data_IF_377202997487
#
_entry.id   IF_377202997487
#
_cell.length_a   1.000
_cell.length_b   1.000
_cell.length_c   1.000
_cell.angle_alpha   90.00
_cell.angle_beta   90.00
_cell.angle_gamma   90.00
#
_symmetry.space_group_name_H-M   'P 1'
#
loop_
_entity.id
_entity.type
_entity.pdbx_description
1 polymer ?
#
# COMPACT_ATOMS: atom_id res chain seq x y z
N UNK A 1 11.45 6.20 7.17
CA UNK A 1 10.61 6.08 7.95
C UNK A 1 10.20 5.34 7.17
N UNK A 2 10.71 4.83 6.01
CA UNK A 2 9.95 3.63 4.91
C UNK A 2 10.58 2.37 4.98
N UNK A 3 11.80 2.59 5.98
CA UNK A 3 12.90 1.45 5.88
C UNK A 3 12.21 0.21 6.68
N UNK A 4 11.30 -0.02 7.38
CA UNK A 4 10.81 -1.27 7.78
C UNK A 4 9.85 -2.21 6.59
N UNK A 5 10.19 -1.18 5.37
CA UNK A 5 8.88 -1.88 4.43
C UNK A 5 10.25 -2.60 3.33
N UNK A 6 11.49 -2.30 3.69
CA UNK A 6 12.51 -2.60 2.61
C UNK A 6 13.38 -1.54 3.24
N UNK A 7 14.68 -2.87 3.30
CA UNK A 7 15.99 -2.88 4.26
C UNK A 7 17.12 -3.75 3.06
N UNK A 8 16.75 -4.12 2.23
CA UNK A 8 17.71 -4.42 1.20
C UNK A 8 18.53 -4.14 -0.03
N UNK A 9 18.14 -2.82 -0.29
CA UNK A 9 18.78 -1.99 -1.38
C UNK A 9 17.67 -0.28 -1.01
N UNK A 10 18.49 0.86 -1.24
CA UNK A 10 17.87 1.67 -1.10
C UNK A 10 18.03 2.46 -2.56
N UNK A 11 17.75 3.55 -3.08
CA UNK A 11 18.19 4.73 -3.77
C UNK A 11 17.43 5.95 -3.87
N UNK A 12 17.58 6.87 -4.77
CA UNK A 12 17.01 7.97 -4.71
C UNK A 12 17.30 8.76 -6.37
N UNK A 13 16.76 9.52 -7.09
CA UNK A 13 16.93 10.35 -8.06
C UNK A 13 16.25 11.70 -8.05
N UNK A 14 17.18 12.69 -8.05
CA UNK A 14 16.63 14.34 -8.17
C UNK A 14 17.05 14.75 -8.93
N UNK A 15 16.13 15.76 -9.63
CA UNK A 15 16.15 16.59 -10.73
C UNK A 15 17.42 17.81 -9.81
N UNK A 16 18.49 18.18 -10.34
CA UNK A 16 19.30 19.31 -10.17
C UNK A 16 19.15 20.59 -11.05
N UNK A 17 18.28 20.77 -11.70
CA UNK A 17 18.15 21.93 -12.58
C UNK A 17 18.59 21.68 -13.96
N UNK A 18 19.14 20.62 -14.30
CA UNK A 18 19.97 20.19 -15.66
C UNK A 18 19.50 18.83 -16.08
N UNK A 19 19.85 17.62 -15.08
CA UNK A 19 19.59 16.72 -15.02
C UNK A 19 19.21 15.99 -13.96
N UNK A 20 18.22 14.50 -14.38
CA UNK A 20 18.17 13.70 -13.26
C UNK A 20 19.63 12.84 -12.69
N UNK A 21 20.10 13.14 -11.44
CA UNK A 21 21.02 13.00 -10.40
C UNK A 21 20.64 11.42 -9.73
N UNK A 22 20.94 10.65 -9.50
CA UNK A 22 20.51 9.25 -9.05
C UNK A 22 21.72 8.69 -8.36
N UNK A 23 21.49 8.01 -7.14
CA UNK A 23 21.99 7.23 -6.34
C UNK A 23 21.54 6.06 -5.47
N UNK A 24 22.21 4.86 -5.72
CA UNK A 24 21.44 3.33 -5.57
C UNK A 24 22.58 2.67 -4.62
N UNK A 25 22.31 2.04 -3.74
CA UNK A 25 22.75 1.35 -2.97
C UNK A 25 22.27 -0.05 -2.36
N UNK A 26 23.12 -0.68 -2.30
CA UNK A 26 22.85 -2.37 -1.26
C UNK A 26 22.97 -2.24 -0.11
N UNK A 27 22.06 -2.51 0.43
CA UNK A 27 22.06 -2.41 2.20
C UNK A 27 20.87 -2.00 2.45
N UNK A 28 21.15 -1.47 3.75
CA UNK A 28 20.26 -0.30 4.93
C UNK A 28 19.87 1.01 4.01
N UNK A 29 19.37 1.80 4.33
CA UNK A 29 19.14 3.28 3.87
C UNK A 29 20.24 4.11 4.47
N UNK A 30 21.20 3.83 5.21
CA UNK A 30 22.31 3.90 6.59
C UNK A 30 23.30 4.49 5.24
N UNK A 31 23.38 3.61 4.12
CA UNK A 31 24.47 3.43 3.33
C UNK A 31 24.30 4.05 1.83
N UNK A 32 23.21 4.54 1.61
CA UNK A 32 22.88 5.77 0.71
C UNK A 32 22.92 7.39 1.47
N UNK A 33 22.54 7.04 2.76
CA UNK A 33 22.68 8.39 3.43
C UNK A 33 24.34 8.45 3.36
N UNK A 34 25.28 7.85 3.92
CA UNK A 34 26.34 8.17 4.08
C UNK A 34 26.99 8.35 2.66
N UNK A 35 27.01 7.67 1.64
CA UNK A 35 27.09 7.81 -0.18
C UNK A 35 26.58 9.46 -0.27
N UNK A 36 25.62 9.65 -0.13
CA UNK A 36 24.63 11.13 -0.56
C UNK A 36 25.44 12.11 0.52
N UNK A 37 26.09 12.19 1.35
CA UNK A 37 26.32 12.85 2.91
C UNK A 37 24.82 13.26 2.77
N UNK A 38 23.84 12.57 3.53
CA UNK A 38 22.92 12.93 4.16
C UNK A 38 22.19 13.85 2.97
N UNK A 39 21.88 13.67 1.78
CA UNK A 39 21.35 14.41 0.58
C UNK A 39 22.66 15.47 -0.37
N UNK A 40 23.30 16.27 0.10
CA UNK A 40 23.81 17.38 0.14
C UNK A 40 24.74 17.10 -1.32
N UNK A 41 25.07 16.07 -1.66
CA UNK A 41 25.45 15.84 -2.74
C UNK A 41 24.75 15.84 -4.07
N UNK A 42 23.27 15.63 -3.70
CA UNK A 42 22.22 15.68 -4.93
C UNK A 42 21.10 16.68 -4.28
N UNK A 43 21.56 18.15 -5.09
CA UNK A 43 20.60 19.16 -4.88
C UNK A 43 19.41 19.24 -5.76
N UNK A 44 18.68 19.66 -5.36
CA UNK A 44 17.42 19.57 -5.85
C UNK A 44 15.73 19.61 -5.17
N UNK A 45 15.22 20.23 -5.61
CA UNK A 45 13.68 20.13 -5.06
C UNK A 45 12.46 19.44 -5.51
N UNK A 46 13.04 18.41 -6.99
CA UNK A 46 12.22 17.38 -7.23
C UNK A 46 12.51 16.04 -7.57
N UNK A 47 11.99 15.07 -6.58
CA UNK A 47 12.83 13.63 -6.46
C UNK A 47 11.85 12.83 -6.53
N UNK A 48 12.71 11.26 -6.63
CA UNK A 48 11.35 10.51 -5.99
C UNK A 48 12.83 9.88 -5.30
N UNK A 49 12.61 8.44 -4.65
CA UNK A 49 13.14 7.32 -3.67
C UNK A 49 12.34 6.32 -2.72
N UNK A 50 12.90 5.28 -3.00
CA UNK A 50 12.75 4.18 -2.83
C UNK A 50 13.54 3.16 -1.78
N UNK A 51 13.05 2.55 -1.04
CA UNK A 51 14.16 1.30 0.10
C UNK A 51 13.07 0.39 -0.47
N UNK A 52 13.93 -0.91 -1.29
CA UNK A 52 13.58 -1.84 -1.72
C UNK A 52 13.20 -3.49 -0.85
N UNK A 53 12.56 -4.39 -1.46
CA UNK A 53 12.64 -5.66 -0.77
C UNK A 53 12.10 -6.49 -1.85
N UNK A 54 12.99 -7.57 -2.31
CA UNK A 54 13.72 -7.94 -3.06
C UNK A 54 12.29 -8.75 -3.41
N UNK A 55 11.87 -9.13 -4.53
CA UNK A 55 10.72 -9.61 -4.98
C UNK A 55 11.42 -10.51 -6.37
N UNK A 56 12.02 -9.23 -7.31
CA UNK A 56 12.65 -10.25 -8.92
C UNK A 56 14.05 -9.58 -8.81
N UNK A 57 15.45 -10.50 -8.92
CA UNK A 57 16.61 -10.14 -9.23
C UNK A 57 17.57 -10.25 -7.32
N UNK A 58 18.35 -10.64 -7.29
CA UNK A 58 19.19 -10.30 -6.07
C UNK A 58 19.39 -9.11 -5.54
N UNK A 59 19.62 -8.75 -4.11
CA UNK A 59 19.70 -7.55 -4.01
C UNK A 59 21.11 -6.91 -4.41
N UNK A 60 21.66 -6.08 -4.89
CA UNK A 60 22.44 -5.27 -5.57
C UNK A 60 22.15 -3.73 -5.82
N UNK A 61 23.17 -2.99 -6.13
CA UNK A 61 23.35 -1.68 -6.78
C UNK A 61 22.60 -1.25 -7.93
N UNK A 62 23.01 -2.41 -8.98
CA UNK A 62 21.82 -2.51 -10.30
C UNK A 62 20.42 -2.81 -10.09
N UNK A 63 19.71 -3.74 -9.03
CA UNK A 63 18.77 -4.64 -9.07
C UNK A 63 17.63 -3.27 -7.76
N UNK A 64 18.21 -2.06 -7.32
CA UNK A 64 17.91 -1.22 -6.34
C UNK A 64 17.14 -0.17 -7.38
N UNK A 65 15.75 0.10 -6.42
CA UNK A 65 15.63 1.32 -7.19
C UNK A 65 16.32 2.67 -7.00
N UNK A 66 16.18 3.40 -7.99
CA UNK A 66 15.36 3.82 -8.98
C UNK A 66 15.50 2.89 -10.36
N UNK A 67 14.98 3.04 -10.98
CA UNK A 67 15.24 2.45 -12.67
C UNK A 67 15.38 3.63 -13.62
N UNK A 68 15.66 3.40 -14.94
CA UNK A 68 15.84 4.22 -15.74
C UNK A 68 16.02 3.56 -17.27
N UNK A 69 15.75 4.60 -17.92
CA UNK A 69 15.62 4.54 -19.40
C UNK A 69 17.13 4.68 -20.12
N UNK A 70 17.69 4.47 -21.24
CA UNK A 70 19.10 4.40 -21.64
C UNK A 70 19.63 5.48 -21.41
N UNK A 71 19.38 7.13 -21.55
CA UNK A 71 19.66 8.30 -21.35
C UNK A 71 19.47 9.01 -20.01
N UNK A 72 18.93 8.45 -19.13
CA UNK A 72 18.16 8.70 -17.77
C UNK A 72 17.44 9.83 -17.56
N UNK A 73 16.61 10.11 -18.70
CA UNK A 73 15.71 10.56 -18.94
C UNK A 73 14.23 10.60 -18.52
N UNK A 74 13.54 9.44 -18.00
CA UNK A 74 12.80 9.09 -17.36
C UNK A 74 13.25 8.03 -16.56
N UNK A 75 12.66 8.24 -15.17
CA UNK A 75 13.20 7.50 -13.81
C UNK A 75 12.05 7.07 -13.24
N UNK A 76 12.21 5.59 -12.49
CA UNK A 76 10.96 5.27 -12.26
C UNK A 76 11.37 4.23 -10.96
N UNK A 77 10.33 4.59 -9.75
CA UNK A 77 10.60 3.68 -8.61
C UNK A 77 8.64 2.65 -8.61
N UNK A 78 9.36 1.84 -8.04
CA UNK A 78 7.94 0.95 -8.14
C UNK A 78 7.80 0.09 -6.91
N UNK A 79 6.52 -0.01 -6.12
CA UNK A 79 6.24 -1.24 -5.94
C UNK A 79 5.08 -1.98 -6.16
N UNK A 80 5.20 -3.36 -6.45
CA UNK A 80 4.49 -3.96 -6.75
C UNK A 80 5.32 -5.25 -7.57
N UNK A 81 4.75 -5.90 -8.69
CA UNK A 81 5.20 -6.90 -9.05
C UNK A 81 4.00 -6.48 -10.61
N UNK A 82 5.25 -6.81 -11.82
CA UNK A 82 4.47 -6.25 -13.43
C UNK A 82 4.08 -8.23 -13.66
N UNK A 83 3.49 -8.62 -13.97
CA UNK A 83 3.25 -10.58 -13.89
C UNK A 83 3.57 -10.62 -15.30
N UNK A 84 3.59 -9.97 -16.21
CA UNK A 84 3.61 -10.05 -17.54
C UNK A 84 4.80 -9.32 -17.95
N UNK A 85 5.67 -8.98 -17.13
CA UNK A 85 7.14 -8.37 -17.75
C UNK A 85 7.98 -8.95 -18.98
N UNK A 86 8.21 -10.32 -18.69
CA UNK A 86 8.61 -11.33 -19.61
C UNK A 86 8.36 -11.01 -20.92
N UNK A 87 7.13 -10.94 -21.15
CA UNK A 87 6.70 -10.70 -22.83
C UNK A 87 6.76 -9.57 -23.20
N UNK A 88 6.77 -8.46 -22.24
CA UNK A 88 6.95 -6.67 -22.14
C UNK A 88 8.59 -6.99 -22.70
N UNK A 89 9.60 -7.25 -21.67
CA UNK A 89 11.02 -7.33 -21.69
C UNK A 89 11.42 -8.00 -23.30
N UNK A 90 11.03 -9.15 -23.82
CA UNK A 90 11.17 -9.65 -25.48
C UNK A 90 10.78 -8.49 -26.41
N UNK A 91 9.71 -8.27 -26.26
CA UNK A 91 9.11 -7.18 -27.19
C UNK A 91 10.20 -5.97 -27.21
N UNK A 92 10.40 -5.11 -26.08
CA UNK A 92 11.02 -4.01 -26.25
C UNK A 92 12.73 -4.41 -26.32
N UNK A 93 13.06 -5.83 -26.17
CA UNK A 93 14.82 -6.06 -26.25
C UNK A 93 14.89 -6.20 -28.80
N UNK A 94 13.41 -7.02 -29.06
CA UNK A 94 13.48 -7.08 -30.69
C UNK A 94 13.20 -5.66 -30.66
N UNK A 95 13.26 -4.73 -30.19
CA UNK A 95 13.03 -3.06 -30.72
C UNK A 95 14.94 -2.46 -29.97
N UNK A 96 15.30 -2.56 -29.54
CA UNK A 96 16.77 -2.76 -29.65
C UNK A 96 17.18 -2.25 -28.35
N UNK A 97 16.36 -2.19 -27.10
CA UNK A 97 16.74 -2.25 -26.10
C UNK A 97 17.47 -3.21 -24.88
N UNK A 98 18.02 -2.63 -24.39
CA UNK A 98 19.09 -3.23 -23.85
C UNK A 98 18.96 -3.34 -22.09
N UNK A 99 18.85 -4.54 -21.07
CA UNK A 99 18.49 -4.16 -19.80
C UNK A 99 19.58 -4.87 -18.96
N UNK A 100 19.88 -3.81 -18.07
CA UNK A 100 20.80 -4.15 -16.90
C UNK A 100 20.55 -4.40 -15.79
N UNK A 101 19.23 -4.66 -15.39
CA UNK A 101 18.38 -5.48 -14.25
C UNK A 101 18.09 -6.66 -14.19
N UNK A 102 18.03 -7.23 -13.40
CA UNK A 102 17.07 -8.75 -13.41
C UNK A 102 15.32 -8.63 -12.89
N UNK A 103 15.27 -6.88 -12.50
CA UNK A 103 13.57 -6.74 -12.02
C UNK A 103 12.71 -6.59 -12.97
N UNK A 104 11.86 -6.71 -12.74
CA UNK A 104 9.92 -6.52 -13.71
C UNK A 104 10.37 -5.02 -13.86
N UNK A 105 11.13 -3.82 -12.42
CA UNK A 105 10.62 -2.68 -12.88
C UNK A 105 11.64 -1.70 -14.10
N UNK A 106 12.18 -2.56 -14.50
CA UNK A 106 13.12 -1.92 -15.59
C UNK A 106 12.38 -2.10 -16.84
N UNK A 107 11.69 -2.70 -17.32
CA UNK A 107 10.79 -2.65 -18.29
C UNK A 107 9.31 -1.48 -18.22
N UNK A 108 9.49 -1.09 -17.24
CA UNK A 108 8.40 0.45 -17.39
C UNK A 108 9.46 1.26 -17.36
N UNK A 109 10.18 1.69 -17.17
CA UNK A 109 11.00 2.47 -17.90
C UNK A 109 11.26 2.22 -19.24
N UNK A 110 11.53 1.38 -19.49
CA UNK A 110 12.14 1.10 -21.14
C UNK A 110 10.65 1.32 -21.88
N UNK A 111 9.63 0.83 -21.21
CA UNK A 111 8.11 1.12 -21.79
C UNK A 111 7.52 2.72 -22.02
N UNK A 112 7.87 2.98 -20.93
CA UNK A 112 7.76 5.22 -20.97
C UNK A 112 8.59 5.85 -21.79
N UNK A 113 9.72 4.96 -22.21
CA UNK A 113 11.09 5.73 -23.43
C UNK A 113 10.38 5.33 -24.80
N UNK A 114 9.44 4.08 -24.54
CA UNK A 114 9.03 3.46 -25.72
C UNK A 114 7.86 4.13 -26.45
N UNK A 115 6.97 4.64 -25.87
CA UNK A 115 5.73 5.33 -26.03
C UNK A 115 5.72 6.88 -25.79
N UNK A 116 6.70 7.41 -25.49
CA UNK A 116 7.47 8.57 -25.04
C UNK A 116 6.87 9.78 -26.54
N UNK A 117 5.98 10.48 -26.20
CA UNK A 117 5.90 11.41 -27.42
C UNK A 117 6.46 12.95 -26.97
N UNK A 118 6.27 13.54 -26.01
CA UNK A 118 6.49 14.64 -25.49
C UNK A 118 5.44 15.51 -24.63
N UNK A 119 4.13 13.92 -24.11
CA UNK A 119 3.17 14.20 -23.43
C UNK A 119 3.19 13.21 -22.28
N UNK A 120 4.19 13.42 -20.89
CA UNK A 120 3.88 12.53 -19.81
C UNK A 120 2.48 11.48 -19.85
N UNK A 121 1.50 12.36 -19.73
CA UNK A 121 0.17 11.56 -18.98
C UNK A 121 -0.06 10.46 -20.27
N UNK A 122 -0.39 10.92 -21.71
CA UNK A 122 -0.64 10.08 -22.72
C UNK A 122 0.66 8.76 -22.73
N UNK A 123 1.59 9.11 -21.90
CA UNK A 123 2.66 7.79 -22.08
C UNK A 123 2.07 6.96 -20.86
N UNK A 124 2.18 7.15 -20.10
CA UNK A 124 1.73 6.71 -18.36
C UNK A 124 0.51 6.09 -18.79
N UNK A 125 -0.58 6.15 -19.40
CA UNK A 125 -1.68 5.99 -19.46
C UNK A 125 -1.76 4.76 -21.07
N UNK A 126 -0.81 4.77 -21.80
CA UNK A 126 -0.59 3.70 -22.70
C UNK A 126 0.58 2.50 -21.87
N UNK A 127 1.17 2.95 -21.37
CA UNK A 127 1.95 2.11 -20.61
C UNK A 127 1.16 1.30 -19.27
N UNK A 128 0.53 1.95 -18.75
CA UNK A 128 -1.10 1.32 -17.29
C UNK A 128 -1.70 0.33 -18.32
N UNK A 129 -2.01 0.83 -19.66
CA UNK A 129 -3.33 -0.26 -20.35
C UNK A 129 -2.59 -1.49 -20.95
N UNK A 130 -1.10 -1.53 -20.54
CA UNK A 130 -0.17 -2.89 -21.02
C UNK A 130 0.41 -3.69 -20.39
N UNK A 131 0.28 -3.76 -19.09
CA UNK A 131 0.73 -3.50 -17.78
C UNK A 131 -0.36 -4.67 -17.16
N UNK A 132 0.28 -5.58 -16.68
CA UNK A 132 -0.69 -6.77 -16.07
C UNK A 132 0.21 -6.80 -14.48
N UNK A 133 -0.92 -6.68 -13.97
CA UNK A 133 -0.26 -6.87 -11.80
C UNK A 133 -0.51 -5.96 -11.60
N UNK A 134 0.30 -5.67 -10.11
CA UNK A 134 -0.02 -4.59 -9.20
C UNK A 134 1.03 -3.93 -9.17
N UNK A 135 0.41 -2.63 -8.89
CA UNK A 135 1.53 -1.39 -9.03
C UNK A 135 1.55 -0.05 -8.29
N UNK A 136 2.47 0.57 -7.61
CA UNK A 136 2.85 1.82 -7.10
C UNK A 136 3.66 2.67 -8.07
N UNK A 137 3.72 3.34 -8.78
CA UNK A 137 4.74 3.96 -9.62
C UNK A 137 4.94 5.54 -9.14
N UNK A 138 6.36 6.11 -8.89
CA UNK A 138 6.66 7.48 -8.74
C UNK A 138 7.48 7.58 -9.64
N UNK A 139 7.06 8.61 -11.25
CA UNK A 139 8.03 8.63 -12.25
C UNK A 139 8.30 9.98 -12.70
N UNK A 140 9.92 10.67 -12.84
CA UNK A 140 9.84 12.12 -13.00
C UNK A 140 10.49 11.75 -14.91
N UNK A 141 10.26 12.61 -15.44
CA UNK A 141 10.69 13.24 -16.95
C UNK A 141 11.59 14.66 -16.52
N UNK A 142 12.44 14.29 -17.74
CA UNK A 142 13.85 15.13 -17.59
C UNK A 142 13.31 16.53 -17.97
N UNK A 143 12.22 16.17 -19.28
CA UNK A 143 11.89 17.68 -20.01
C UNK A 143 10.76 18.08 -19.55
N UNK A 144 10.56 17.29 -18.33
CA UNK A 144 9.05 18.19 -16.72
C UNK A 144 9.70 18.39 -15.62
N UNK A 145 10.60 18.94 -15.35
CA UNK A 145 11.26 18.92 -14.76
C UNK A 145 10.66 19.71 -12.86
N UNK A 146 9.50 20.47 -13.52
CA UNK A 146 8.70 20.79 -11.91
C UNK A 146 7.51 19.84 -11.86
N UNK A 147 7.39 18.38 -12.33
CA UNK A 147 6.44 17.35 -12.13
C UNK A 147 6.85 16.17 -11.84
N UNK A 148 6.00 15.57 -10.59
CA UNK A 148 6.66 14.04 -10.59
C UNK A 148 4.96 13.27 -10.86
N UNK A 149 4.75 12.29 -11.35
CA UNK A 149 3.87 11.66 -11.66
C UNK A 149 3.71 9.79 -10.75
N UNK A 150 2.72 10.38 -10.44
CA UNK A 150 2.47 8.86 -9.36
C UNK A 150 1.29 8.11 -9.79
N UNK A 151 1.30 7.04 -9.69
CA UNK A 151 0.13 5.93 -10.51
C UNK A 151 -0.28 4.77 -9.79
N UNK A 152 -1.25 4.26 -9.41
CA UNK A 152 -1.60 2.97 -8.78
C UNK A 152 -2.65 2.02 -9.56
N UNK A 153 -2.16 0.64 -9.10
CA UNK A 153 -2.81 -0.31 -9.38
C UNK A 153 -2.73 -1.24 -8.35
N UNK A 154 -3.74 -1.83 -7.11
CA UNK A 154 -3.43 -2.56 -6.47
C UNK A 154 -2.39 -2.45 -4.94
N UNK A 155 -1.61 -1.91 -5.70
CA UNK A 155 -0.38 -1.54 -4.38
C UNK A 155 -0.77 0.07 -3.78
N UNK A 156 0.02 0.05 -2.63
CA UNK A 156 -0.76 1.36 -2.12
C UNK A 156 0.01 2.44 -2.04
N UNK A 157 -0.67 3.93 -2.10
CA UNK A 157 -0.08 4.59 -2.48
C UNK A 157 -0.64 5.97 -2.28
N UNK A 158 -0.28 7.21 -1.44
CA UNK A 158 -1.22 8.43 -1.19
C UNK A 158 0.06 9.39 -1.71
N UNK A 159 -0.66 10.39 -1.70
CA UNK A 159 -0.32 11.76 -1.67
C UNK A 159 -0.82 12.44 -0.59
N UNK A 160 0.34 13.53 -0.08
CA UNK A 160 0.09 14.51 0.84
C UNK A 160 0.29 15.83 -0.25
N UNK A 161 -0.41 17.04 0.79
CA UNK A 161 0.05 18.05 0.73
C UNK A 161 0.39 19.04 1.61
N UNK A 162 1.20 19.62 1.75
CA UNK A 162 1.85 20.88 2.64
C UNK A 162 2.28 22.22 2.11
N UNK A 163 2.82 23.14 3.05
CA UNK A 163 3.26 24.26 3.05
C UNK A 163 4.56 24.26 2.11
N UNK A 164 5.16 23.13 2.42
CA UNK A 164 6.67 22.85 1.90
C UNK A 164 6.98 22.01 0.64
N UNK A 165 5.61 21.62 0.04
CA UNK A 165 5.95 21.00 -0.99
C UNK A 165 4.76 19.59 -1.35
N UNK A 166 4.86 19.09 -2.13
CA UNK A 166 3.65 18.12 -2.60
C UNK A 166 4.77 16.46 -2.34
N UNK A 167 3.67 15.44 -1.72
CA UNK A 167 5.06 14.37 -1.44
C UNK A 167 3.71 13.09 -2.64
N UNK A 168 4.50 12.11 -2.55
CA UNK A 168 3.84 10.67 -2.60
C UNK A 168 4.24 9.92 -1.69
N UNK A 169 4.07 9.02 -0.95
CA UNK A 169 4.35 8.09 -0.30
C UNK A 169 3.76 6.68 -0.13
N UNK A 170 4.26 5.41 -0.31
CA UNK A 170 2.88 4.08 0.37
C UNK A 170 2.55 3.58 1.17
N UNK A 171 2.58 4.99 2.40
CA UNK A 171 2.03 4.68 3.70
C UNK A 171 1.89 5.63 4.23
N UNK A 172 1.01 6.08 5.29
CA UNK A 172 0.46 7.44 5.87
C UNK A 172 1.80 8.04 6.95
N UNK A 173 2.74 6.92 7.53
CA UNK A 173 3.43 7.57 8.41
C UNK A 173 4.61 8.09 8.11
N UNK A 174 4.85 8.01 6.84
CA UNK A 174 5.76 8.17 6.02
C UNK A 174 5.75 10.07 6.09
N UNK A 175 4.53 10.67 5.40
CA UNK A 175 4.42 11.88 5.67
C UNK A 175 3.48 12.63 6.21
N UNK A 176 3.02 11.88 7.73
CA UNK A 176 3.09 12.49 9.11
C UNK A 176 3.41 13.61 9.17
N UNK A 177 4.35 13.97 9.35
CA UNK A 177 5.79 14.83 9.88
C UNK A 177 5.41 16.02 9.16
N UNK A 178 5.04 16.24 7.66
CA UNK A 178 4.72 17.04 6.83
C UNK A 178 3.39 17.80 6.77
N UNK A 179 2.63 16.65 6.87
CA UNK A 179 1.52 16.67 6.81
C UNK A 179 0.15 15.54 6.77
N UNK A 180 -1.20 15.88 7.53
CA UNK A 180 -2.07 14.94 8.07
C UNK A 180 -3.26 15.04 6.96
N UNK A 181 -3.01 15.94 6.11
CA UNK A 181 -3.86 15.76 4.69
C UNK A 181 -3.93 15.36 3.40
N UNK A 182 -3.89 13.71 3.39
CA UNK A 182 -3.76 12.77 2.89
C UNK A 182 -5.02 12.70 1.38
N UNK A 183 -4.67 12.57 0.39
CA UNK A 183 -5.10 11.44 -0.94
C UNK A 183 -4.59 10.65 -0.97
N UNK A 184 -6.16 9.45 -0.82
CA UNK A 184 -5.78 7.81 -1.55
C UNK A 184 -5.92 7.93 -2.84
N UNK A 185 -5.39 7.50 -3.80
CA UNK A 185 -5.33 6.89 -4.99
C UNK A 185 -6.41 5.58 -5.29
N UNK A 186 -7.09 5.66 -6.20
CA UNK A 186 -8.02 4.63 -6.14
C UNK A 186 -7.22 3.89 -7.31
N UNK A 187 -8.05 2.45 -7.99
CA UNK A 187 -6.93 2.01 -8.52
C UNK A 187 -7.22 2.27 -10.50
N UNK A 188 -5.64 2.43 -10.95
CA UNK A 188 -5.81 2.95 -12.04
C UNK A 188 -5.88 4.75 -12.58
N UNK A 189 -6.06 5.52 -10.90
CA UNK A 189 -5.26 6.56 -11.19
C UNK A 189 -4.45 7.04 -11.60
N UNK A 190 -3.73 8.36 -11.87
CA UNK A 190 -2.76 9.10 -12.00
C UNK A 190 -2.83 10.28 -10.98
N UNK A 191 -1.75 11.03 -10.86
CA UNK A 191 -1.41 12.29 -10.10
C UNK A 191 -0.21 12.92 -10.39
N UNK A 192 -0.60 14.12 -10.95
CA UNK A 192 0.71 14.61 -11.58
C UNK A 192 0.68 15.83 -9.89
N UNK A 193 2.15 15.65 -9.33
CA UNK A 193 2.35 16.76 -8.62
C UNK A 193 2.87 17.69 -9.27
N UNK A 194 2.68 18.89 -8.97
CA UNK A 194 3.21 19.93 -9.36
C UNK A 194 3.97 21.17 -8.51
N UNK A 195 4.43 22.26 -8.51
CA UNK A 195 4.77 22.98 -7.23
C UNK A 195 3.65 23.72 -7.26
N UNK A 196 3.14 24.05 -7.69
CA UNK A 196 1.70 24.90 -7.74
C UNK A 196 0.24 23.83 -7.04
N UNK A 197 0.02 22.46 -7.26
CA UNK A 197 -1.19 21.78 -7.18
C UNK A 197 -0.78 20.88 -7.55
N UNK A 198 -1.82 19.50 -7.22
CA UNK A 198 -2.28 18.78 -7.35
C UNK A 198 -3.25 18.21 -8.55
N UNK A 199 -2.98 17.67 -9.42
CA UNK A 199 -3.93 17.01 -10.80
C UNK A 199 -4.27 15.41 -10.53
N UNK A 200 -5.66 15.17 -10.63
CA UNK A 200 -5.73 13.84 -10.55
C UNK A 200 -6.79 13.42 -11.73
N UNK A 201 -6.49 12.16 -12.63
CA UNK A 201 -6.29 11.54 -14.00
C UNK A 201 -7.14 10.25 -13.65
N UNK A 202 -8.23 9.94 -14.45
CA UNK A 202 -8.51 8.65 -14.20
C UNK A 202 -7.26 7.61 -15.74
N UNK A 203 -7.70 6.48 -15.99
CA UNK A 203 -6.82 6.25 -17.00
C UNK A 203 -7.08 6.19 -18.29
N UNK A 204 -8.52 7.21 -18.59
CA UNK A 204 -9.45 7.49 -19.86
C UNK A 204 -8.47 9.11 -19.96
N UNK A 205 -7.38 9.99 -19.27
CA UNK A 205 -7.23 11.04 -19.24
C UNK A 205 -8.33 12.36 -18.44
N UNK A 206 -9.13 12.00 -17.82
CA UNK A 206 -10.22 12.20 -17.82
C UNK A 206 -10.06 13.39 -16.61
N UNK A 207 -9.75 14.47 -16.15
CA UNK A 207 -9.21 14.94 -14.77
C UNK A 207 -10.11 14.88 -13.74
N UNK A 208 -10.10 13.93 -12.19
CA UNK A 208 -10.60 13.81 -10.98
C UNK A 208 -10.59 14.77 -10.18
N UNK A 209 -12.20 15.12 -9.36
CA UNK A 209 -11.55 16.49 -8.43
C UNK A 209 -12.00 14.92 -7.03
N UNK A 210 -11.13 15.45 -6.17
CA UNK A 210 -10.58 14.88 -5.08
C UNK A 210 -10.48 15.59 -3.95
N UNK A 211 -10.97 15.17 -2.76
CA UNK A 211 -10.90 15.99 -1.68
C UNK A 211 -9.84 15.26 -0.26
N UNK A 212 -9.18 15.53 0.38
CA UNK A 212 -8.17 14.91 1.06
C UNK A 212 -8.93 14.20 2.31
N UNK A 213 -8.34 13.58 2.72
CA UNK A 213 -8.92 12.88 4.17
C UNK A 213 -7.82 13.22 5.31
N UNK A 214 -8.38 13.52 6.20
CA UNK A 214 -7.62 14.00 7.28
C UNK A 214 -7.17 13.24 8.20
N UNK A 215 -6.02 12.42 8.71
CA UNK A 215 -5.20 11.78 9.88
C UNK A 215 -4.98 12.48 10.97
N UNK A 216 -6.14 11.55 11.39
CA UNK A 216 -5.86 12.04 13.25
C UNK A 216 -5.21 11.29 13.85
N UNK A 217 -4.22 10.19 13.62
CA UNK A 217 -2.99 9.91 14.10
C UNK A 217 -2.06 10.57 15.25
N UNK A 218 -1.57 10.45 16.25
CA UNK A 218 -0.41 10.80 17.03
C UNK A 218 0.68 10.42 16.14
N UNK A 219 1.17 11.80 16.01
CA UNK A 219 2.81 11.93 15.67
C UNK A 219 3.52 11.47 16.75
N UNK A 220 3.72 11.00 17.90
CA UNK A 220 4.35 10.76 18.37
C UNK A 220 4.09 8.96 18.80
N UNK A 221 3.23 8.98 18.67
CA UNK A 221 2.14 7.26 18.43
C UNK A 221 3.29 6.63 17.37
N UNK A 222 3.88 7.20 16.15
CA UNK A 222 5.15 6.48 15.17
C UNK A 222 6.05 6.40 15.18
N UNK A 223 6.55 6.93 16.67
CA UNK A 223 7.81 6.64 17.05
C UNK A 223 8.45 5.89 17.72
N UNK A 224 9.83 5.45 18.25
CA UNK A 224 10.39 4.45 18.92
C UNK A 224 9.74 4.84 20.75
N UNK A 225 9.78 6.17 20.78
CA UNK A 225 8.99 6.78 22.11
C UNK A 225 10.26 6.36 23.05
N UNK A 226 11.46 5.93 23.19
CA UNK A 226 12.52 5.77 24.15
C UNK A 226 12.41 3.94 24.13
N UNK A 227 11.94 2.94 23.19
CA UNK A 227 12.26 2.04 23.28
C UNK A 227 13.43 1.57 22.12
N UNK A 228 14.23 0.83 22.05
CA UNK A 228 15.38 0.33 21.28
C UNK A 228 14.49 -0.39 20.18
N UNK A 229 13.10 -0.78 19.87
CA UNK A 229 12.70 -1.43 18.81
C UNK A 229 10.93 -1.14 18.86
N UNK A 230 10.69 -0.88 17.46
CA UNK A 230 9.20 -0.59 17.45
C UNK A 230 8.64 -1.82 18.28
N UNK A 231 9.19 -3.34 17.57
CA UNK A 231 7.91 -4.37 18.25
C UNK A 231 7.81 -4.42 19.68
N UNK A 232 9.22 -3.62 20.46
CA UNK A 232 8.86 -4.35 21.83
C UNK A 232 7.97 -3.11 22.15
N UNK A 233 8.10 -1.62 21.85
CA UNK A 233 7.23 -0.69 21.90
C UNK A 233 5.38 -1.21 21.85
N UNK A 234 5.48 -1.80 20.72
CA UNK A 234 4.39 -2.20 20.30
C UNK A 234 3.48 -3.34 21.14
N UNK A 235 4.20 -4.07 21.68
CA UNK A 235 4.46 -5.29 23.18
C UNK A 235 3.36 -4.66 24.03
N UNK A 236 4.33 -3.28 24.55
CA UNK A 236 3.94 -2.49 25.41
C UNK A 236 2.64 -1.52 25.26
N UNK A 237 2.43 -1.49 24.49
CA UNK A 237 1.39 -0.82 24.06
C UNK A 237 0.05 -1.31 23.43
N UNK A 238 -0.02 -3.19 23.88
CA UNK A 238 -1.34 -3.81 23.84
C UNK A 238 -2.65 -3.54 25.11
N UNK A 239 -1.91 -3.27 26.35
CA UNK A 239 -2.94 -3.27 26.98
C UNK A 239 -3.51 -1.68 26.44
N UNK A 240 -3.13 -0.83 26.35
CA UNK A 240 -3.66 0.74 25.46
C UNK A 240 -4.28 0.32 24.55
N UNK A 241 -3.90 -0.32 23.17
CA UNK A 241 -4.55 -0.80 22.06
C UNK A 241 -6.44 -1.50 22.54
N UNK A 242 -6.00 -2.73 22.86
CA UNK A 242 -7.16 -3.48 23.87
C UNK A 242 -8.39 -2.32 24.30
N UNK A 243 -7.52 -1.62 24.92
CA UNK A 243 -8.18 -0.54 25.94
C UNK A 243 -9.16 0.02 24.95
N UNK A 244 -8.77 0.81 24.12
CA UNK A 244 -9.56 1.34 22.77
C UNK A 244 -10.22 0.94 21.98
N UNK A 245 -9.88 -0.13 22.15
CA UNK A 245 -10.50 -0.78 20.81
C UNK A 245 -11.82 -1.45 21.58
N UNK A 246 -12.17 -1.75 22.81
CA UNK A 246 -12.75 -2.37 23.57
C UNK A 246 -13.92 -1.50 23.93
N UNK A 247 -13.20 -0.50 24.45
CA UNK A 247 -14.64 0.56 25.44
C UNK A 247 -15.18 1.47 24.79
N UNK A 248 -15.36 1.65 23.76
CA UNK A 248 -16.28 2.40 22.83
C UNK A 248 -17.71 1.66 22.43
N UNK A 249 -17.05 0.41 22.13
CA UNK A 249 -18.11 -0.85 22.28
C UNK A 249 -18.91 -1.61 23.42
N UNK A 250 -18.75 -1.19 24.83
CA UNK A 250 -18.87 -1.35 25.90
C UNK A 250 -19.87 0.05 26.45
N UNK A 251 -21.53 -0.19 25.89
CA UNK A 251 -22.30 0.89 26.66
C UNK A 251 -23.33 -0.27 27.34
N UNK A 252 -23.41 0.84 28.76
CA UNK A 252 -24.29 0.68 29.65
C UNK A 252 -24.33 -1.26 30.28
N UNK A 253 -22.68 -1.47 30.38
CA UNK A 253 -23.15 -3.12 30.60
C UNK A 253 -23.09 -4.04 29.78
N UNK A 254 -23.51 -3.55 28.37
CA UNK A 254 -23.76 -4.47 26.97
C UNK A 254 -22.73 -4.08 25.78
N UNK A 255 -22.47 -5.37 24.93
CA UNK A 255 -21.69 -4.63 23.55
C UNK A 255 -22.75 -3.79 22.23
N UNK A 256 -22.19 -2.79 22.39
CA UNK A 256 -23.24 -1.84 21.18
C UNK A 256 -21.95 -1.91 20.56
N UNK A 257 -22.38 -2.44 18.74
CA UNK A 257 -21.43 -2.54 17.72
C UNK A 257 -22.36 -2.08 16.36
N UNK A 258 -22.91 -0.79 16.57
CA UNK A 258 -23.41 0.05 15.56
C UNK A 258 -22.79 0.22 14.63
N UNK A 259 -21.45 0.54 14.80
CA UNK A 259 -20.74 0.38 13.38
C UNK A 259 -20.47 -0.53 12.56
N UNK A 260 -21.07 -1.83 12.70
CA UNK A 260 -21.14 -3.45 12.52
C UNK A 260 -21.74 -2.76 11.13
N UNK A 261 -22.93 -1.69 11.30
CA UNK A 261 -24.16 -1.21 10.09
C UNK A 261 -24.96 -2.62 10.11
N UNK A 262 -25.46 -3.35 10.37
CA UNK A 262 -25.92 -4.41 10.32
C UNK A 262 -27.33 -4.62 11.02
N UNK A 263 -29.03 -5.15 10.79
CA UNK A 263 -30.00 -4.83 11.58
C UNK A 263 -29.91 -6.58 12.09
N UNK A 264 -30.20 -6.58 13.55
CA UNK A 264 -30.23 -7.71 14.10
C UNK A 264 -31.59 -9.01 12.92
N UNK A 265 -31.86 -8.75 12.44
CA UNK A 265 -32.50 -9.63 11.22
C UNK A 265 -31.26 -10.26 10.69
N UNK A 266 -30.59 -9.25 9.75
CA UNK A 266 -29.45 -9.19 8.96
C UNK A 266 -28.21 -10.36 9.89
N UNK A 267 -28.11 -9.98 11.08
CA UNK A 267 -26.92 -11.08 11.94
C UNK A 267 -27.69 -12.57 12.03
N UNK A 268 -28.92 -12.36 12.12
CA UNK A 268 -29.48 -13.63 12.74
C UNK A 268 -29.53 -14.62 11.65
N UNK A 269 -29.82 -14.25 10.53
CA UNK A 269 -29.94 -14.45 8.97
C UNK A 269 -28.77 -15.44 8.54
N UNK A 270 -27.68 -15.00 9.69
CA UNK A 270 -26.05 -15.61 9.10
C UNK A 270 -26.15 -16.92 9.58
N UNK A 271 -25.87 -17.79 8.96
CA UNK A 271 -25.49 -19.20 8.88
C UNK A 271 -24.20 -19.26 8.45
N UNK A 272 -23.21 -19.36 8.02
CA UNK A 272 -21.78 -19.37 8.04
C UNK A 272 -21.21 -17.98 7.89
N UNK A 273 -19.91 -18.36 8.41
CA UNK A 273 -18.94 -17.00 8.33
C UNK A 273 -17.89 -17.94 7.87
N UNK A 274 -17.22 -17.62 6.87
CA UNK A 274 -15.53 -17.57 6.55
C UNK A 274 -14.94 -16.12 7.17
N UNK A 275 -13.75 -16.30 7.52
CA UNK A 275 -12.67 -15.50 7.97
C UNK A 275 -11.23 -15.76 6.92
N UNK A 276 -11.03 -14.37 6.45
CA UNK A 276 -10.36 -14.54 5.69
C UNK A 276 -9.47 -13.52 5.95
N UNK A 277 -8.07 -13.73 5.94
CA UNK A 277 -6.76 -13.09 5.94
C UNK A 277 -5.20 -13.61 5.87
N UNK A 278 -4.38 -13.12 5.77
CA UNK A 278 -2.44 -13.28 6.01
C UNK A 278 -1.80 -13.32 7.03
N UNK A 279 -1.01 -13.96 7.22
CA UNK A 279 0.11 -13.96 8.15
C UNK A 279 -0.85 -14.00 9.58
N UNK A 280 -0.16 -12.91 10.30
CA UNK A 280 -0.48 -13.42 11.91
C UNK A 280 -2.26 -12.81 12.27
N UNK A 281 -2.97 -12.22 10.99
CA UNK A 281 -4.21 -12.17 10.98
C UNK A 281 -5.10 -13.27 10.63
N UNK A 282 -4.37 -14.34 10.20
CA UNK A 282 -5.14 -15.85 9.65
C UNK A 282 -5.64 -16.68 11.11
N UNK A 283 -4.15 -15.81 12.04
CA UNK A 283 -4.27 -16.69 13.17
C UNK A 283 -5.59 -16.39 14.53
N UNK A 284 -5.68 -15.08 13.71
CA UNK A 284 -7.01 -13.89 14.85
C UNK A 284 -8.18 -15.15 14.59
N UNK A 285 -8.15 -15.64 13.06
CA UNK A 285 -9.68 -16.41 12.27
C UNK A 285 -9.82 -18.04 12.98
N UNK A 286 -8.51 -18.02 13.00
CA UNK A 286 -8.36 -19.91 13.51
C UNK A 286 -8.73 -19.50 14.85
N UNK A 287 -8.02 -18.32 15.83
CA UNK A 287 -8.89 -18.51 17.39
C UNK A 287 -10.57 -17.96 17.33
N UNK A 288 -10.86 -17.07 16.66
CA UNK A 288 -12.38 -16.73 16.49
C UNK A 288 -12.75 -17.68 16.18
N UNK A 289 -12.38 -18.41 15.09
CA UNK A 289 -13.54 -19.63 14.77
C UNK A 289 -14.05 -20.59 16.00
N UNK A 290 -13.21 -20.97 16.60
CA UNK A 290 -13.59 -21.58 18.13
C UNK A 290 -14.17 -20.73 19.02
N UNK A 291 -14.60 -19.43 18.99
CA UNK A 291 -14.97 -18.70 20.19
C UNK A 291 -17.04 -18.61 19.14
N UNK A 292 -16.47 -18.05 17.95
CA UNK A 292 -18.15 -18.51 17.30
C UNK A 292 -18.44 -20.06 17.70
N UNK A 293 -17.91 -20.83 17.00
CA UNK A 293 -18.59 -21.92 16.84
C UNK A 293 -18.83 -22.61 18.40
N UNK A 294 -18.65 -21.98 18.99
CA UNK A 294 -18.85 -22.41 21.00
C UNK A 294 -20.23 -21.43 21.11
N UNK A 295 -19.85 -20.04 21.04
CA UNK A 295 -20.70 -19.22 21.50
C UNK A 295 -22.09 -19.02 20.40
N UNK A 296 -21.96 -19.09 19.33
CA UNK A 296 -23.15 -18.62 18.37
C UNK A 296 -23.66 -19.45 18.14
N UNK A 297 -22.83 -20.77 18.21
CA UNK A 297 -23.05 -22.28 17.07
C UNK A 297 -23.45 -21.85 15.11
N UNK A 298 -22.39 -21.16 14.95
CA UNK A 298 -22.65 -20.70 13.32
C UNK A 298 -21.01 -21.63 13.17
N UNK A 299 -21.11 -22.29 12.16
CA UNK A 299 -19.75 -22.65 11.28
C UNK A 299 -19.01 -21.82 10.42
N UNK A 300 -17.98 -21.68 11.47
CA UNK A 300 -16.68 -21.13 10.60
C UNK A 300 -15.86 -22.03 10.06
N UNK A 301 -15.31 -21.25 8.68
CA UNK A 301 -14.25 -21.40 7.96
C UNK A 301 -13.06 -20.36 7.88
N UNK A 302 -12.02 -20.81 8.19
CA UNK A 302 -11.02 -19.65 8.05
C UNK A 302 -10.08 -19.81 7.35
N UNK A 303 -9.25 -19.34 6.10
CA UNK A 303 -8.67 -19.54 5.07
C UNK A 303 -7.77 -18.96 4.96
N UNK A 304 -6.36 -18.71 4.07
CA UNK A 304 -5.28 -18.01 3.46
C UNK A 304 -6.35 -17.32 2.37
N UNK A 305 -6.02 -16.25 2.63
CA UNK A 305 -6.57 -14.96 1.47
C UNK A 305 -5.76 -15.33 -0.17
N UNK A 306 -4.91 -15.46 0.24
CA UNK A 306 -4.14 -16.30 -1.17
C UNK A 306 -4.77 -17.43 -1.82
N UNK A 307 -4.97 -18.31 -0.91
CA UNK A 307 -5.57 -19.69 -0.76
C UNK A 307 -7.25 -19.93 -1.54
N UNK A 308 -7.91 -18.81 -0.73
CA UNK A 308 -9.32 -18.17 -1.03
C UNK A 308 -9.38 -17.79 -1.96
N UNK A 309 -8.38 -16.64 -2.67
CA UNK A 309 -8.92 -15.93 -4.22
C UNK A 309 -8.52 -17.21 -5.39
N UNK A 310 -8.16 -18.40 -5.27
CA UNK A 310 -7.74 -19.04 -6.06
C UNK A 310 -8.34 -20.50 -6.11
N UNK A 311 -8.79 -21.05 -4.93
CA UNK A 311 -9.43 -21.96 -4.87
C UNK A 311 -10.97 -22.14 -5.34
N UNK A 312 -11.27 -20.71 -6.18
CA UNK A 312 -12.78 -20.81 -6.00
C UNK A 312 -13.78 -21.21 -4.82
N UNK A 313 -14.40 -20.80 -4.10
CA UNK A 313 -14.89 -21.05 -2.53
C UNK A 313 -16.55 -21.05 -2.99
N UNK A 314 -16.33 -22.28 -2.28
CA UNK A 314 -18.43 -22.81 -1.89
C UNK A 314 -18.90 -21.29 -1.30
N UNK A 315 -19.36 -20.69 -1.46
CA UNK A 315 -20.10 -19.53 -0.68
C UNK A 315 -21.69 -19.50 -0.81
N UNK A 316 -21.94 -20.48 0.42
CA UNK A 316 -23.28 -20.46 0.29
C UNK A 316 -24.20 -19.26 0.98
N UNK A 317 -26.09 -19.18 0.42
CA UNK A 317 -26.35 -18.31 0.71
C UNK A 317 -26.42 -17.36 2.13
N UNK A 318 -26.23 -16.26 2.79
CA UNK A 318 -26.21 -16.03 4.19
C UNK A 318 -24.98 -16.00 4.83
N UNK A 319 -24.07 -16.19 3.91
CA UNK A 319 -22.51 -16.10 4.09
C UNK A 319 -22.29 -14.70 4.89
N UNK A 320 -21.12 -15.01 5.58
CA UNK A 320 -20.47 -13.35 6.01
C UNK A 320 -19.30 -13.73 5.68
N UNK A 321 -18.57 -12.92 4.72
CA UNK A 321 -17.13 -13.05 4.73
C UNK A 321 -16.65 -12.24 5.69
N UNK A 322 -15.92 -12.28 6.66
CA UNK A 322 -15.28 -11.43 7.34
C UNK A 322 -13.58 -11.36 6.92
N UNK A 323 -13.10 -10.31 6.41
CA UNK A 323 -11.71 -10.15 5.92
C UNK A 323 -10.93 -9.02 7.09
N UNK A 324 -9.63 -10.12 7.59
CA UNK A 324 -9.09 -9.38 8.29
C UNK A 324 -7.65 -8.61 8.15
N UNK A 325 -7.61 -7.66 7.99
CA UNK A 325 -5.97 -7.34 8.07
C UNK A 325 -5.75 -5.95 8.87
N UNK A 326 -4.44 -5.34 9.26
CA UNK A 326 -4.09 -4.40 9.99
C UNK A 326 -3.81 -3.16 9.31
N UNK A 327 -3.08 -3.55 7.87
CA UNK A 327 -3.34 -2.06 6.93
C UNK A 327 -4.18 -1.84 5.97
N UNK A 328 -5.42 -3.21 5.74
CA UNK A 328 -6.36 -3.01 5.29
C UNK A 328 -6.09 -2.83 3.81
N UNK A 329 -4.83 -3.28 3.55
CA UNK A 329 -3.93 -2.89 2.11
C UNK A 329 -3.04 -3.90 0.98
N UNK A 330 -3.36 -4.93 2.37
CA UNK A 330 -2.53 -6.64 1.69
C UNK A 330 -3.37 -7.09 0.63
N UNK A 331 -2.68 -7.38 -1.10
CA UNK A 331 -3.11 -7.72 -1.93
C UNK A 331 -4.17 -8.67 -1.78
N UNK A 332 -3.75 -9.99 -1.38
CA UNK A 332 -4.52 -11.28 -1.41
C UNK A 332 -5.76 -10.98 -0.60
N UNK A 333 -5.87 -10.30 0.34
CA UNK A 333 -6.90 -10.05 1.42
C UNK A 333 -7.71 -8.83 0.59
N UNK A 334 -7.58 -8.43 0.07
CA UNK A 334 -8.37 -7.44 -1.02
C UNK A 334 -8.88 -8.20 -2.19
N UNK A 335 -8.47 -8.74 -2.52
CA UNK A 335 -8.42 -9.81 -3.63
C UNK A 335 -9.61 -10.85 -3.38
N UNK A 336 -9.32 -11.57 -2.43
CA UNK A 336 -10.46 -12.12 -1.34
C UNK A 336 -11.67 -11.22 -1.34
N UNK A 337 -11.39 -10.05 -0.90
CA UNK A 337 -12.54 -9.30 -0.35
C UNK A 337 -13.40 -9.21 -1.61
N UNK A 338 -13.10 -9.04 -2.65
CA UNK A 338 -13.76 -8.24 -4.25
C UNK A 338 -14.24 -10.05 -4.70
N UNK A 339 -13.45 -10.98 -4.23
CA UNK A 339 -13.89 -12.15 -4.94
C UNK A 339 -15.47 -12.30 -4.57
N UNK A 340 -15.50 -12.46 -2.98
CA UNK A 340 -16.72 -12.66 -2.26
C UNK A 340 -17.73 -11.42 -2.80
N UNK A 341 -16.99 -10.30 -2.97
CA UNK A 341 -18.53 -9.44 -3.57
C UNK A 341 -19.13 -9.77 -4.55
N UNK A 342 -17.91 -10.45 -5.65
CA UNK A 342 -18.09 -10.73 -6.88
C UNK A 342 -18.72 -12.13 -6.82
N UNK A 343 -19.12 -12.88 -6.02
CA UNK A 343 -20.29 -14.16 -5.43
C UNK A 343 -21.35 -13.17 -4.70
N UNK A 344 -21.70 -12.35 -4.97
CA UNK A 344 -22.96 -11.48 -3.86
C UNK A 344 -23.01 -12.00 -2.10
N UNK A 345 -21.93 -12.16 -2.17
CA UNK A 345 -22.05 -12.57 -0.28
C UNK A 345 -21.55 -11.10 0.86
N UNK A 346 -22.28 -11.20 1.66
CA UNK A 346 -21.68 -9.88 2.52
C UNK A 346 -20.44 -9.99 2.90
N UNK A 347 -19.64 -8.82 3.10
CA UNK A 347 -18.55 -8.20 3.73
C UNK A 347 -18.00 -7.41 4.74
N UNK A 348 -17.55 -7.79 6.18
CA UNK A 348 -17.14 -7.33 6.62
C UNK A 348 -15.23 -7.03 7.33
N UNK A 349 -15.07 -6.30 6.69
CA UNK A 349 -13.72 -5.64 6.81
C UNK A 349 -13.42 -5.16 8.67
N UNK A 350 -12.26 -6.07 9.41
CA UNK A 350 -11.94 -5.37 10.19
C UNK A 350 -10.46 -5.14 10.29
N UNK A 351 -10.11 -3.46 10.25
CA UNK A 351 -8.61 -2.79 9.43
C UNK A 351 -8.62 -1.99 10.89
N UNK A 352 -7.78 -1.47 11.05
CA UNK A 352 -6.92 -0.64 11.27
C UNK A 352 -6.54 0.32 10.99
N UNK A 353 -6.24 0.59 9.65
CA UNK A 353 -6.31 1.61 9.15
C UNK A 353 -7.21 2.32 8.24
N UNK A 354 -7.64 3.63 8.83
CA UNK A 354 -9.23 4.22 8.38
C UNK A 354 -8.71 5.16 6.89
N UNK A 355 -9.41 4.62 5.97
CA UNK A 355 -9.50 5.05 4.80
C UNK A 355 -8.63 4.11 3.57
N UNK A 356 -8.45 2.59 4.23
CA UNK A 356 -7.75 1.70 3.47
C UNK A 356 -8.50 1.06 2.07
N UNK A 357 -8.28 0.21 1.48
CA UNK A 357 -8.42 0.02 0.65
C UNK A 357 -9.89 -1.23 1.12
N UNK A 358 -9.55 -2.05 1.84
CA UNK A 358 -10.69 -2.47 2.51
C UNK A 358 -11.88 -2.22 3.10
N UNK A 359 -11.61 -1.00 4.04
CA UNK A 359 -12.44 0.12 4.52
C UNK A 359 -13.03 0.49 3.58
N UNK A 360 -12.81 1.25 2.25
CA UNK A 360 -13.86 1.89 1.60
C UNK A 360 -14.23 0.69 0.81
N UNK A 361 -13.77 -0.48 0.37
CA UNK A 361 -14.52 -1.59 -0.45
C UNK A 361 -15.44 -2.43 0.14
N UNK A 362 -15.33 -2.83 1.38
CA UNK A 362 -16.04 -3.95 2.12
C UNK A 362 -17.57 -3.14 2.76
N UNK A 363 -19.06 -3.98 2.19
CA UNK A 363 -20.17 -3.64 3.04
C UNK A 363 -20.02 -2.99 4.21
N UNK A 364 -19.32 -3.44 5.71
CA UNK A 364 -19.53 -3.34 6.64
C UNK A 364 -18.00 -3.11 7.26
N UNK A 365 -17.60 -2.46 8.08
CA UNK A 365 -16.01 -2.32 8.41
C UNK A 365 -16.07 -2.21 9.77
N UNK A 366 -15.47 -2.67 10.60
CA UNK A 366 -15.13 -2.19 11.81
C UNK A 366 -13.28 -2.17 11.83
N UNK A 367 -13.25 -1.10 13.07
CA UNK A 367 -11.62 -0.75 13.17
C UNK A 367 -10.98 -0.96 14.51
N UNK A 368 -10.40 -0.73 14.70
CA UNK A 368 -9.43 -1.90 15.75
C UNK A 368 -8.85 -0.44 16.40
N UNK A 369 -8.91 0.27 16.47
CA UNK A 369 -8.04 1.21 16.76
C UNK A 369 -6.34 1.11 17.51
N UNK A 370 -5.32 0.33 17.17
CA UNK A 370 -4.84 0.14 17.64
C UNK A 370 -3.58 1.28 17.51
N UNK A 371 -3.52 2.24 16.73
CA UNK A 371 -2.61 2.99 16.25
C UNK A 371 -1.93 2.97 15.18
N UNK A 372 -0.59 3.63 14.75
CA UNK A 372 0.54 2.60 14.08
C UNK A 372 0.94 1.85 14.43
N UNK A 373 0.76 0.30 13.82
CA UNK A 373 2.16 -0.44 14.16
C UNK A 373 3.40 -0.69 13.13
N UNK A 374 4.69 -0.57 13.47
CA UNK A 374 5.24 -0.15 11.95
C UNK A 374 6.06 -1.35 11.94
N UNK A 375 5.99 -2.66 13.40
CA UNK A 375 7.11 -3.81 13.34
C UNK A 375 6.68 -4.35 12.62
N UNK A 376 6.91 -5.21 11.69
CA UNK A 376 7.18 -6.32 10.50
C UNK A 376 5.88 -7.32 11.23
N UNK A 377 6.05 -7.83 12.07
CA UNK A 377 5.93 -8.71 12.59
C UNK A 377 4.52 -8.19 14.10
N UNK A 378 3.18 -8.67 13.70
CA UNK A 378 2.13 -7.72 14.47
C UNK A 378 2.35 -8.03 15.86
N UNK A 379 1.84 -7.46 16.77
CA UNK A 379 1.47 -7.62 17.98
C UNK A 379 -0.08 -7.24 18.62
N UNK A 380 0.53 -5.77 18.51
CA UNK A 380 -1.34 -5.02 19.38
C UNK A 380 -2.41 -5.06 18.23
N UNK A 381 -1.87 -5.49 16.78
CA UNK A 381 -3.29 -5.20 15.90
C UNK A 381 -3.58 -6.49 16.07
N UNK A 382 -2.79 -7.78 16.17
CA UNK A 382 -3.42 -8.88 16.45
C UNK A 382 -4.12 -8.91 17.55
N UNK A 383 -3.61 -8.84 18.94
CA UNK A 383 -4.71 -8.57 20.19
C UNK A 383 -6.01 -7.66 19.91
N UNK A 384 -6.33 -6.42 19.18
CA UNK A 384 -6.98 -5.80 19.00
C UNK A 384 -8.37 -6.61 18.16
N UNK A 385 -7.60 -7.31 16.97
CA UNK A 385 -8.79 -7.63 16.05
C UNK A 385 -9.30 -8.98 16.57
N UNK A 386 -9.06 -9.44 17.89
CA UNK A 386 -9.59 -10.24 18.42
C UNK A 386 -10.84 -9.77 19.29
N UNK A 387 -10.71 -8.78 20.11
CA UNK A 387 -11.44 -7.83 20.34
C UNK A 387 -12.67 -7.62 19.44
#
# INVERSE_FOLDING_TARGET
KLEYRGYDSAGIAVYDGNKIQMQKAMGRLKVLEEMTQNGATLPGTVGIGHTRWATHGAPSDLNAHPHFNKDHSIVVVHNGIIENYLKLKKKLMSKGYEFLSETDTEVIAHMLDYYYNGDPLATITKVMHRMEGSYALGILFRDHPDEVYAVRKDSPLIVGTSKSGNLIASDVPAVLKYTRDVYFLENEEIVKLTRDGLHFYNIDEEELQKEPTHIEWDMNAAEKGGYEHFMLKEMHEQPKAVKDTLTPRIKNGDVGIEELGMTDEEIRAISKIFIVACGSAYHTGVTAKYIFEKLARIPVEVDLASEFRYRDPILPENTLVVIVSQSGETADTLAALRLAKEKGVRTLGIVNVVGSSIAREADNVMYTWAGPEIAVATTKAYSTQLI
#
